data_IF_855175577333
#
_entry.id   IF_855175577333
#
_cell.length_a   1.000
_cell.length_b   1.000
_cell.length_c   1.000
_cell.angle_alpha   90.00
_cell.angle_beta   90.00
_cell.angle_gamma   90.00
#
_symmetry.space_group_name_H-M   'P 1'
#
loop_
_entity.id
_entity.type
_entity.pdbx_description
1 polymer ?
#
# COMPACT_ATOMS: atom_id res chain seq x y z
N UNK A 1 23.96 -5.52 5.15
CA UNK A 1 23.26 -4.23 4.96
C UNK A 1 22.39 -4.52 3.34
N UNK A 2 22.90 -4.57 2.57
CA UNK A 2 22.56 -5.35 0.79
C UNK A 2 22.56 -6.72 1.01
N UNK A 3 22.77 -7.62 1.78
CA UNK A 3 22.57 -8.87 1.77
C UNK A 3 21.20 -9.23 2.09
N UNK A 4 20.69 -8.32 2.90
CA UNK A 4 19.10 -8.42 3.33
C UNK A 4 18.25 -7.83 2.32
N UNK A 5 18.35 -7.10 1.51
CA UNK A 5 17.78 -6.83 0.63
C UNK A 5 17.57 -6.77 -0.23
N UNK A 6 18.79 -7.69 -0.92
CA UNK A 6 18.57 -8.87 -2.04
C UNK A 6 18.21 -10.28 -1.63
N UNK A 7 18.10 -10.30 -0.51
CA UNK A 7 17.82 -11.85 0.11
C UNK A 7 16.04 -11.71 -0.08
N UNK A 8 15.57 -9.95 0.41
CA UNK A 8 13.98 -10.07 0.65
C UNK A 8 13.24 -9.69 -0.86
N UNK A 9 14.70 -9.54 -2.17
CA UNK A 9 13.81 -9.30 -3.29
C UNK A 9 14.24 -10.64 -3.93
N UNK A 10 15.08 -11.55 -3.92
CA UNK A 10 14.63 -12.91 -4.06
C UNK A 10 13.64 -13.73 -3.83
N UNK A 11 13.40 -13.15 -2.10
CA UNK A 11 12.23 -13.85 -1.87
C UNK A 11 10.93 -13.44 -2.66
N UNK A 12 10.45 -12.09 -2.97
CA UNK A 12 9.62 -11.54 -3.41
C UNK A 12 9.46 -12.14 -4.85
N UNK A 13 10.62 -12.04 -5.31
CA UNK A 13 10.96 -13.08 -6.66
C UNK A 13 10.12 -14.29 -6.92
N UNK A 14 10.74 -15.15 -5.96
CA UNK A 14 10.06 -16.57 -5.53
C UNK A 14 8.74 -16.59 -5.46
N UNK A 15 8.03 -15.89 -4.07
CA UNK A 15 6.70 -15.27 -3.98
C UNK A 15 5.78 -15.12 -5.52
N UNK A 16 6.50 -14.19 -6.45
CA UNK A 16 5.88 -14.18 -7.49
C UNK A 16 5.48 -15.54 -8.72
N UNK A 17 6.51 -16.36 -8.73
CA UNK A 17 6.56 -17.69 -9.18
C UNK A 17 5.91 -17.53 -10.25
N UNK A 18 4.56 -18.13 -10.66
CA UNK A 18 3.18 -18.27 -11.80
C UNK A 18 2.29 -17.17 -11.67
N UNK A 19 2.58 -16.15 -10.15
CA UNK A 19 1.28 -15.34 -9.96
C UNK A 19 1.49 -13.88 -10.92
N UNK A 20 0.21 -13.32 -10.75
CA UNK A 20 0.10 -12.24 -11.94
C UNK A 20 0.78 -11.45 -11.43
N UNK A 21 0.38 -11.23 -9.97
CA UNK A 21 0.98 -10.19 -9.35
C UNK A 21 0.73 -10.59 -7.64
N UNK A 22 1.72 -10.22 -6.95
CA UNK A 22 2.06 -10.31 -5.57
C UNK A 22 2.03 -9.55 -4.11
N UNK A 23 1.48 -9.57 -3.40
CA UNK A 23 1.19 -8.38 -2.17
C UNK A 23 2.20 -8.69 -1.27
N UNK A 24 2.62 -7.79 -0.67
CA UNK A 24 3.59 -7.93 0.71
C UNK A 24 3.23 -6.74 1.74
N UNK A 25 2.78 -7.34 2.72
CA UNK A 25 2.54 -6.39 3.89
C UNK A 25 3.82 -6.30 4.64
N UNK A 26 4.39 -5.19 4.76
CA UNK A 26 5.59 -4.84 5.55
C UNK A 26 5.10 -3.84 6.45
N UNK A 27 5.58 -4.35 7.72
CA UNK A 27 4.87 -3.43 9.23
C UNK A 27 6.10 -3.39 10.03
N UNK A 28 6.19 -2.09 10.64
CA UNK A 28 7.14 -1.62 11.55
C UNK A 28 6.96 -0.48 12.52
N UNK A 29 6.78 -0.51 13.67
CA UNK A 29 7.05 0.36 14.55
C UNK A 29 7.88 1.94 13.64
N UNK A 30 7.67 3.35 14.49
CA UNK A 30 8.57 4.60 13.68
C UNK A 30 10.16 4.20 13.83
N UNK A 31 10.85 4.51 13.26
CA UNK A 31 12.22 3.96 13.34
C UNK A 31 12.82 3.16 13.12
N UNK A 32 11.97 1.98 12.72
CA UNK A 32 12.49 0.63 12.48
C UNK A 32 12.88 0.39 11.15
N UNK A 33 13.03 1.80 10.58
CA UNK A 33 13.86 1.51 8.78
C UNK A 33 12.83 0.97 7.57
N UNK A 34 11.41 0.70 8.12
CA UNK A 34 10.24 -0.27 6.87
C UNK A 34 10.64 0.42 6.01
N UNK A 35 10.55 2.16 5.73
CA UNK A 35 10.43 2.61 4.72
C UNK A 35 11.35 2.77 3.58
N UNK A 36 12.69 2.44 4.09
CA UNK A 36 14.02 2.42 3.82
C UNK A 36 14.17 1.35 3.46
N UNK A 37 13.51 0.18 4.13
CA UNK A 37 13.73 -1.32 3.40
C UNK A 37 13.00 -1.55 2.56
N UNK A 38 11.49 -1.07 2.50
CA UNK A 38 10.88 -0.93 1.03
C UNK A 38 11.18 -0.35 -0.01
N UNK A 39 11.72 0.91 -0.31
CA UNK A 39 12.91 1.82 -1.33
C UNK A 39 13.96 0.87 -1.48
N UNK A 40 14.27 0.05 -0.41
CA UNK A 40 16.39 -0.95 -1.13
C UNK A 40 15.50 -1.61 -2.06
N UNK A 41 14.35 -2.47 -1.78
CA UNK A 41 14.07 -3.92 -2.45
C UNK A 41 13.39 -3.79 -3.72
N UNK A 42 12.68 -2.32 -3.39
CA UNK A 42 11.78 -2.09 -4.61
C UNK A 42 12.93 -1.68 -5.97
N UNK A 43 14.24 -0.61 -5.62
CA UNK A 43 15.01 0.04 -6.13
C UNK A 43 15.90 -1.50 -6.73
N UNK A 44 16.28 -2.60 -6.15
CA UNK A 44 16.70 -3.69 -6.77
C UNK A 44 15.85 -4.39 -7.59
N UNK A 45 14.42 -4.59 -7.06
CA UNK A 45 13.99 -5.60 -8.33
C UNK A 45 13.60 -4.50 -9.46
N UNK A 46 13.40 -3.58 -8.94
CA UNK A 46 12.97 -2.44 -10.70
C UNK A 46 14.54 -2.80 -11.10
N UNK A 47 15.57 -2.28 -10.82
CA UNK A 47 17.00 -2.37 -11.61
C UNK A 47 17.23 -3.70 -12.52
N UNK A 48 17.07 -4.60 -11.40
CA UNK A 48 17.37 -6.38 -12.11
C UNK A 48 16.02 -6.72 -13.37
N UNK A 49 14.61 -5.74 -13.33
CA UNK A 49 14.11 -5.88 -14.44
C UNK A 49 14.28 -5.09 -15.46
N UNK A 50 14.85 -3.74 -15.28
CA UNK A 50 15.00 -3.09 -16.28
C UNK A 50 16.72 -3.53 -17.09
N UNK A 51 17.82 -4.19 -16.19
CA UNK A 51 18.73 -4.66 -16.76
C UNK A 51 18.00 -5.86 -17.83
N UNK A 52 17.27 -6.50 -17.62
CA UNK A 52 16.31 -7.55 -17.94
C UNK A 52 15.87 -7.75 -19.17
N UNK A 53 14.90 -6.58 -19.37
CA UNK A 53 14.60 -6.02 -20.69
C UNK A 53 15.92 -5.50 -21.81
N UNK A 54 16.54 -4.75 -20.99
CA UNK A 54 17.61 -4.38 -22.03
C UNK A 54 18.65 -5.59 -22.41
N UNK A 55 18.64 -6.52 -21.93
CA UNK A 55 19.49 -8.10 -22.28
C UNK A 55 18.71 -8.73 -23.56
N UNK A 56 17.20 -8.46 -23.22
CA UNK A 56 16.20 -9.13 -24.02
C UNK A 56 15.85 -8.25 -25.35
N UNK A 57 15.57 -6.69 -25.36
CA UNK A 57 15.55 -6.36 -26.30
C UNK A 57 16.78 -6.05 -27.39
N UNK A 58 18.11 -6.30 -26.79
CA UNK A 58 19.42 -6.51 -27.91
C UNK A 58 19.31 -7.88 -28.13
N UNK A 59 18.58 -8.86 -27.63
CA UNK A 59 18.00 -10.28 -28.43
C UNK A 59 17.37 -10.06 -29.44
N UNK A 60 16.07 -9.34 -29.37
CA UNK A 60 15.12 -9.33 -30.24
C UNK A 60 15.02 -7.96 -30.66
N UNK A 61 15.48 -7.91 -32.38
CA UNK A 61 15.33 -7.28 -33.90
C UNK A 61 14.46 -8.74 -34.58
N UNK A 62 13.06 -8.30 -34.14
CA UNK A 62 12.26 -8.52 -35.36
C UNK A 62 10.84 -8.65 -34.81
N UNK A 63 9.89 -8.11 -35.47
CA UNK A 63 8.23 -7.72 -35.49
C UNK A 63 7.74 -7.79 -34.14
N UNK A 64 6.73 -6.32 -34.83
CA UNK A 64 5.85 -5.79 -33.74
C UNK A 64 4.50 -6.43 -34.60
N UNK A 65 3.93 -6.97 -33.54
CA UNK A 65 1.94 -7.74 -34.33
C UNK A 65 1.24 -6.80 -33.39
N UNK A 66 0.21 -6.17 -34.20
CA UNK A 66 -0.80 -5.23 -33.54
C UNK A 66 -1.80 -6.50 -33.17
N UNK A 67 -2.39 -5.87 -32.14
CA UNK A 67 -3.47 -6.32 -31.29
C UNK A 67 -4.76 -5.40 -31.15
N UNK A 68 -6.04 -6.27 -31.90
CA UNK A 68 -7.27 -6.27 -31.97
C UNK A 68 -8.58 -5.75 -30.87
N UNK A 69 -9.16 -4.17 -31.08
CA UNK A 69 -10.07 -3.96 -30.44
C UNK A 69 -11.17 -4.28 -29.80
N UNK A 70 -11.22 -5.12 -28.99
CA UNK A 70 -13.24 -4.79 -28.44
C UNK A 70 -13.08 -4.66 -27.23
N UNK A 71 -14.69 -4.38 -27.62
CA UNK A 71 -15.98 -3.26 -26.27
C UNK A 71 -15.76 -4.36 -25.10
N UNK A 72 -15.80 -3.34 -23.73
CA UNK A 72 -15.41 -4.50 -22.78
C UNK A 72 -16.71 -4.45 -21.83
N UNK A 73 -16.70 -5.10 -20.91
CA UNK A 73 -18.49 -5.20 -19.88
C UNK A 73 -18.14 -4.86 -18.62
N UNK A 74 -18.17 -4.43 -17.69
CA UNK A 74 -17.87 -4.15 -16.32
C UNK A 74 -17.84 -5.49 -15.47
N UNK A 75 -18.83 -6.28 -16.04
CA UNK A 75 -18.45 -7.64 -15.31
C UNK A 75 -17.64 -8.56 -15.09
N UNK A 76 -15.67 -7.81 -15.91
CA UNK A 76 -14.90 -8.66 -16.70
C UNK A 76 -13.92 -7.94 -16.11
N UNK A 77 -14.32 -7.22 -14.68
CA UNK A 77 -12.70 -7.09 -13.84
C UNK A 77 -12.38 -7.59 -12.67
N UNK A 78 -10.68 -7.62 -12.69
CA UNK A 78 -10.95 -8.58 -11.85
C UNK A 78 -11.32 -7.75 -9.92
N UNK A 79 -11.27 -6.38 -10.30
CA UNK A 79 -12.12 -5.34 -8.78
C UNK A 79 -13.47 -5.45 -8.97
N UNK A 80 -14.65 -5.82 -9.81
CA UNK A 80 -15.62 -5.87 -10.55
C UNK A 80 -16.68 -6.41 -9.24
N UNK A 81 -16.61 -7.81 -8.22
CA UNK A 81 -16.81 -8.39 -7.64
C UNK A 81 -17.01 -7.88 -6.36
N UNK A 82 -15.94 -6.93 -6.06
CA UNK A 82 -15.83 -6.52 -5.01
C UNK A 82 -16.01 -5.04 -4.67
N UNK A 83 -16.00 -4.09 -6.11
CA UNK A 83 -16.87 -2.97 -6.77
C UNK A 83 -17.86 -2.49 -6.70
N UNK A 84 -19.08 -3.63 -7.21
CA UNK A 84 -20.21 -3.45 -7.24
C UNK A 84 -20.64 -4.12 -5.64
N UNK A 85 -20.51 -4.34 -4.93
CA UNK A 85 -21.36 -4.60 -3.64
C UNK A 85 -21.11 -3.47 -2.69
N UNK A 86 -19.82 -2.55 -3.26
CA UNK A 86 -19.82 -0.96 -2.73
C UNK A 86 -21.23 -0.74 -2.50
N UNK A 87 -21.61 0.52 -1.75
CA UNK A 87 -23.25 1.26 -1.88
C UNK A 87 -22.57 2.92 -2.80
N UNK A 88 -23.30 3.28 -3.63
CA UNK A 88 -23.17 4.54 -4.06
C UNK A 88 -23.37 5.72 -3.35
N UNK A 89 -22.13 6.78 -3.38
CA UNK A 89 -22.31 7.93 -2.58
C UNK A 89 -23.54 9.00 -2.74
N UNK A 90 -24.28 8.97 -1.35
CA UNK A 90 -25.33 10.21 -1.33
C UNK A 90 -24.97 11.36 -0.78
N UNK A 91 -24.69 12.24 -1.67
CA UNK A 91 -24.37 13.84 -1.18
C UNK A 91 -25.33 14.03 0.20
N UNK A 92 -26.23 13.96 0.42
CA UNK A 92 -27.17 14.07 1.36
C UNK A 92 -26.35 13.58 2.98
N UNK A 93 -26.23 12.58 2.76
CA UNK A 93 -25.62 11.48 3.94
C UNK A 93 -24.34 12.36 4.95
N UNK A 94 -25.01 12.50 5.69
CA UNK A 94 -24.11 12.77 7.02
C UNK A 94 -22.97 11.73 7.60
N UNK A 95 -21.61 12.07 7.41
CA UNK A 95 -20.48 11.15 7.27
C UNK A 95 -19.90 11.29 8.60
N UNK A 96 -20.20 10.25 9.58
CA UNK A 96 -19.46 9.92 10.91
C UNK A 96 -18.08 10.15 10.81
N UNK A 97 -17.22 11.23 11.30
CA UNK A 97 -15.77 11.39 11.12
C UNK A 97 -15.17 10.30 12.20
N UNK A 98 -15.38 10.30 13.11
CA UNK A 98 -15.23 9.33 14.32
C UNK A 98 -15.63 7.91 14.19
N UNK A 99 -16.44 7.43 13.22
CA UNK A 99 -17.17 6.23 13.52
C UNK A 99 -15.96 5.37 12.52
N UNK A 100 -14.92 4.36 13.00
CA UNK A 100 -14.31 3.65 12.42
C UNK A 100 -14.70 2.90 11.61
N UNK A 101 -16.32 2.71 11.76
CA UNK A 101 -16.91 1.45 11.16
C UNK A 101 -17.41 1.74 10.07
N UNK A 102 -17.62 3.11 9.90
CA UNK A 102 -18.30 3.56 8.35
C UNK A 102 -17.67 3.00 7.17
N UNK A 103 -19.08 2.85 6.41
CA UNK A 103 -18.67 1.25 5.26
C UNK A 103 -18.19 2.62 3.96
N UNK A 104 -17.06 2.40 3.68
CA UNK A 104 -16.75 3.00 2.32
C UNK A 104 -17.91 2.73 1.34
N UNK A 105 -18.06 4.36 0.58
CA UNK A 105 -19.25 4.27 -0.36
C UNK A 105 -18.38 4.73 -1.66
N UNK A 106 -18.90 4.35 -2.81
CA UNK A 106 -18.64 4.54 -4.14
C UNK A 106 -19.13 5.60 -4.93
N UNK A 107 -18.59 6.64 -5.76
CA UNK A 107 -18.85 7.39 -6.57
C UNK A 107 -18.56 7.31 -8.10
N UNK A 108 -19.53 6.46 -8.94
CA UNK A 108 -19.19 6.13 -10.22
C UNK A 108 -19.32 7.46 -11.17
N UNK A 109 -18.18 7.55 -11.92
CA UNK A 109 -17.78 8.32 -13.44
C UNK A 109 -17.75 7.57 -14.53
N UNK A 110 -17.51 8.34 -15.46
CA UNK A 110 -17.58 7.81 -16.49
C UNK A 110 -16.44 6.84 -17.45
N UNK A 111 -15.15 7.30 -16.59
CA UNK A 111 -14.09 6.19 -17.18
C UNK A 111 -13.32 5.53 -15.76
N UNK A 112 -14.23 5.90 -14.41
CA UNK A 112 -13.37 5.96 -13.17
C UNK A 112 -14.07 5.63 -12.06
N UNK A 113 -13.55 5.03 -11.27
CA UNK A 113 -14.71 5.08 -9.87
C UNK A 113 -13.93 5.49 -8.75
N UNK A 114 -14.37 6.36 -8.10
CA UNK A 114 -13.82 6.98 -6.43
C UNK A 114 -14.81 6.31 -5.68
N UNK A 115 -13.65 5.29 -4.51
CA UNK A 115 -14.34 5.10 -3.51
C UNK A 115 -13.62 6.04 -1.94
N UNK A 116 -14.54 6.28 -1.53
CA UNK A 116 -14.76 7.27 -0.44
C UNK A 116 -14.95 6.37 0.90
N UNK A 117 -14.57 7.07 1.98
CA UNK A 117 -14.50 6.82 3.51
C UNK A 117 -15.01 7.64 4.22
N UNK A 118 -14.35 7.82 5.13
CA UNK A 118 -14.67 8.74 6.15
C UNK A 118 -14.32 10.32 5.98
N UNK A 119 -13.29 10.90 5.01
CA UNK A 119 -12.63 11.47 4.44
C UNK A 119 -12.22 11.53 3.13
N UNK A 120 -12.84 12.85 2.65
CA UNK A 120 -12.48 12.91 0.94
C UNK A 120 -11.15 12.56 0.58
N UNK A 121 -9.89 13.24 1.30
CA UNK A 121 -8.98 13.53 1.02
C UNK A 121 -7.91 11.65 1.15
N UNK A 122 -8.76 10.97 1.52
CA UNK A 122 -8.29 9.63 2.02
C UNK A 122 -8.82 8.75 0.45
N UNK A 123 -9.82 8.91 -0.47
CA UNK A 123 -10.04 8.42 -1.13
C UNK A 123 -9.43 7.59 -2.12
N UNK A 124 -9.82 6.65 -2.87
CA UNK A 124 -9.40 5.93 -3.76
C UNK A 124 -9.56 5.95 -5.10
N UNK A 125 -8.65 6.04 -6.27
CA UNK A 125 -9.86 5.91 -7.47
C UNK A 125 -9.36 4.62 -8.67
N UNK A 126 -9.97 4.17 -8.92
CA UNK A 126 -9.72 3.15 -9.93
C UNK A 126 -10.03 3.95 -11.26
N UNK A 127 -8.95 3.67 -12.19
CA UNK A 127 -9.24 4.33 -13.49
C UNK A 127 -9.34 3.02 -14.56
N UNK A 128 -10.03 2.90 -15.30
CA UNK A 128 -9.98 1.74 -16.15
C UNK A 128 -9.16 1.83 -17.76
N UNK A 129 -8.01 1.25 -17.85
CA UNK A 129 -7.03 1.59 -18.96
C UNK A 129 -8.16 1.93 -20.32
N UNK A 130 -8.32 2.91 -21.22
CA UNK A 130 -9.18 3.06 -22.47
C UNK A 130 -7.38 1.72 -23.20
N UNK A 131 -7.53 0.72 -23.89
CA UNK A 131 -6.29 -0.12 -24.66
C UNK A 131 -5.67 0.88 -24.99
N UNK A 132 -4.27 0.35 -24.43
CA UNK A 132 -2.58 0.66 -24.90
C UNK A 132 -2.36 2.16 -24.71
N UNK A 133 -1.93 2.25 -23.85
CA UNK A 133 -0.54 3.28 -23.38
C UNK A 133 0.76 2.99 -23.49
N UNK A 134 1.28 3.08 -24.52
CA UNK A 134 2.68 2.51 -24.78
C UNK A 134 3.31 2.76 -23.06
N UNK A 135 3.30 1.73 -22.92
CA UNK A 135 4.07 1.44 -21.69
C UNK A 135 5.19 2.25 -21.51
N UNK A 136 5.60 3.38 -20.60
CA UNK A 136 6.71 3.88 -20.47
C UNK A 136 7.39 3.95 -18.91
N UNK A 137 6.34 3.33 -18.36
CA UNK A 137 7.18 3.36 -16.63
C UNK A 137 7.45 2.07 -16.39
N UNK A 138 8.93 1.62 -15.75
CA UNK A 138 10.02 0.75 -15.53
C UNK A 138 9.29 0.28 -14.34
N UNK A 139 8.10 0.61 -13.77
CA UNK A 139 8.28 -0.10 -12.57
C UNK A 139 7.93 -1.61 -11.99
N UNK A 140 8.14 -2.41 -12.23
CA UNK A 140 7.93 -4.00 -12.20
C UNK A 140 7.60 -4.32 -10.70
N UNK A 141 8.09 -3.32 -9.45
CA UNK A 141 7.80 -3.37 -8.35
C UNK A 141 7.40 -1.96 -7.60
N UNK A 142 6.52 -2.11 -6.99
CA UNK A 142 6.03 -0.32 -6.45
C UNK A 142 5.32 -0.92 -4.68
N UNK A 143 5.98 0.71 -4.09
CA UNK A 143 5.79 0.78 -3.26
C UNK A 143 4.60 1.51 -2.57
N UNK A 144 3.62 1.15 -1.72
CA UNK A 144 2.38 1.85 -1.17
C UNK A 144 2.29 2.36 0.61
N UNK A 145 2.77 3.61 0.43
CA UNK A 145 2.53 3.94 1.88
C UNK A 145 1.01 3.85 2.26
N UNK A 146 0.81 3.20 4.28
CA UNK A 146 -0.47 3.43 4.60
C UNK A 146 -0.26 4.99 4.97
N UNK A 147 0.75 5.56 5.31
CA UNK A 147 0.80 6.95 5.96
C UNK A 147 -0.55 7.91 4.91
N UNK A 148 -0.48 8.13 3.93
CA UNK A 148 -2.15 8.80 2.79
C UNK A 148 -3.25 8.46 3.45
N UNK A 149 -3.55 7.69 4.00
CA UNK A 149 -4.58 7.20 4.87
C UNK A 149 -5.20 7.86 6.78
N UNK A 150 -4.02 9.07 7.01
CA UNK A 150 -3.80 9.70 7.94
C UNK A 150 -5.18 10.36 7.94
N UNK A 151 -5.87 10.66 8.71
CA UNK A 151 -7.12 12.09 8.81
C UNK A 151 -6.61 12.74 8.88
N UNK A 152 -6.69 13.95 8.00
CA UNK A 152 -6.36 15.54 7.53
C UNK A 152 -6.86 16.02 9.19
N UNK A 153 -5.94 16.95 9.46
CA UNK A 153 -6.02 18.06 10.63
C UNK A 153 -6.85 18.65 10.57
N UNK A 154 -7.60 18.78 9.28
CA UNK A 154 -9.24 19.44 9.32
C UNK A 154 -10.05 18.34 9.57
N UNK A 155 -9.51 17.24 9.23
CA UNK A 155 -10.89 16.04 10.12
C UNK A 155 -10.91 15.93 11.14
N UNK A 156 -9.44 16.20 11.91
CA UNK A 156 -9.02 15.87 13.39
C UNK A 156 -9.55 17.20 14.13
N UNK A 157 -9.51 18.48 14.11
CA UNK A 157 -10.28 19.88 14.36
C UNK A 157 -11.25 19.73 14.75
N UNK A 158 -12.93 18.33 13.83
CA UNK A 158 -13.80 18.14 14.09
C UNK A 158 -14.20 16.73 14.68
N UNK A 159 -13.10 16.42 15.39
CA UNK A 159 -13.57 15.04 16.52
C UNK A 159 -14.16 16.09 17.81
N UNK A 160 -15.06 15.09 18.55
CA UNK A 160 -15.48 15.71 19.70
C UNK A 160 -14.14 15.91 21.03
N UNK A 161 -13.01 15.67 20.79
CA UNK A 161 -11.65 15.86 21.49
C UNK A 161 -10.73 16.32 20.14
N UNK A 162 -10.55 17.06 19.95
CA UNK A 162 -9.43 18.05 18.94
C UNK A 162 -8.10 17.83 19.60
N UNK A 163 -8.14 18.14 20.28
CA UNK A 163 -6.54 18.50 21.16
C UNK A 163 -6.25 17.02 21.30
N UNK A 164 -6.63 15.64 22.15
CA UNK A 164 -6.42 14.52 22.15
C UNK A 164 -6.09 13.81 20.50
N UNK A 165 -6.94 14.60 19.84
CA UNK A 165 -7.16 13.76 17.93
C UNK A 165 -5.66 14.00 17.26
N UNK A 166 -5.12 15.38 17.63
CA UNK A 166 -4.28 16.10 17.37
C UNK A 166 -2.90 15.74 17.93
N UNK A 167 -2.80 15.34 19.62
CA UNK A 167 -1.73 15.53 20.01
C UNK A 167 -1.58 13.76 19.79
N UNK A 168 -2.48 13.06 19.69
CA UNK A 168 -2.43 11.59 19.64
C UNK A 168 -2.77 10.86 18.12
N UNK A 169 -2.16 12.15 17.16
CA UNK A 169 -2.49 11.58 15.73
C UNK A 169 -1.00 10.65 15.35
N UNK A 170 -1.47 9.44 14.71
CA UNK A 170 -0.48 8.21 14.65
C UNK A 170 -0.64 7.55 15.00
N UNK A 171 -2.41 7.49 16.04
CA UNK A 171 -2.74 6.50 16.67
C UNK A 171 -3.77 5.88 16.09
N UNK A 172 -4.09 4.78 15.87
CA UNK A 172 -5.03 3.41 14.89
C UNK A 172 -6.41 4.46 14.62
N UNK A 173 -6.80 5.03 15.46
CA UNK A 173 -8.27 5.86 15.40
C UNK A 173 -7.90 7.02 14.48
N UNK A 174 -6.68 7.69 14.11
CA UNK A 174 -6.43 8.46 13.32
C UNK A 174 -6.21 8.71 11.85
N UNK A 175 -6.30 7.66 11.47
CA UNK A 175 -6.53 7.18 9.81
C UNK A 175 -7.73 6.63 9.84
N UNK A 176 -8.20 6.77 8.52
CA UNK A 176 -9.27 6.11 7.55
C UNK A 176 -9.15 4.49 7.84
N UNK A 177 -9.11 3.54 8.66
CA UNK A 177 -8.67 2.69 8.58
C UNK A 177 -9.54 1.73 7.78
N UNK A 178 -10.90 1.85 7.75
CA UNK A 178 -11.52 1.27 6.29
C UNK A 178 -11.59 1.32 5.31
N UNK A 179 -10.56 2.45 5.22
CA UNK A 179 -10.21 2.74 3.38
C UNK A 179 -8.79 2.08 3.46
N UNK A 180 -8.25 1.52 4.36
CA UNK A 180 -6.66 0.83 4.11
C UNK A 180 -7.18 -0.36 3.77
N UNK A 181 -7.96 -0.75 4.61
CA UNK A 181 -9.15 -2.21 4.17
C UNK A 181 -8.86 -2.37 3.06
N UNK A 182 -10.11 -1.57 2.58
CA UNK A 182 -10.77 -1.58 0.96
C UNK A 182 -9.82 -1.60 0.11
N UNK A 183 -8.79 -0.54 0.34
CA UNK A 183 -7.08 -0.77 -0.95
C UNK A 183 -6.61 -2.62 -0.66
N UNK A 184 -6.51 -2.74 1.09
CA UNK A 184 -5.87 -3.84 0.56
C UNK A 184 -6.71 -4.74 -0.21
N UNK A 185 -8.36 -5.10 0.12
CA UNK A 185 -8.90 -5.81 -0.72
C UNK A 185 -8.79 -6.10 -2.08
N UNK A 186 -8.72 -4.78 -2.56
CA UNK A 186 -9.12 -4.28 -3.71
C UNK A 186 -7.75 -4.97 -4.77
N UNK A 187 -5.86 -4.28 -3.80
CA UNK A 187 -5.17 -4.80 -4.40
C UNK A 187 -5.14 -6.60 -4.06
N UNK A 188 -5.13 -7.35 -3.27
CA UNK A 188 -5.44 -8.62 -2.93
C UNK A 188 -6.30 -9.26 -4.01
N UNK A 189 -7.53 -8.40 -4.32
CA UNK A 189 -8.46 -9.14 -5.31
C UNK A 189 -7.32 -9.32 -7.05
N UNK A 190 -6.52 -8.17 -6.95
CA UNK A 190 -5.30 -8.39 -8.50
C UNK A 190 -4.53 -9.24 -7.88
N UNK A 191 -4.44 -10.22 -6.94
CA UNK A 191 -3.29 -11.15 -7.19
C UNK A 191 -3.80 -12.78 -6.88
N UNK A 192 -4.91 -12.72 -7.36
CA UNK A 192 -5.14 -14.21 -7.60
C UNK A 192 -4.94 -15.18 -8.37
N UNK A 193 -4.95 -14.20 -9.51
CA UNK A 193 -4.53 -15.29 -10.75
C UNK A 193 -3.23 -15.82 -11.41
N UNK A 194 -3.44 -17.19 -11.95
CA UNK A 194 -2.19 -18.05 -11.54
C UNK A 194 -1.91 -17.72 -13.13
N UNK A 195 -0.63 -18.10 -13.74
CA UNK A 195 0.57 -17.90 -15.01
C UNK A 195 -0.46 -19.10 -15.81
N UNK A 196 -0.74 -19.57 -16.82
CA UNK A 196 -1.48 -21.06 -17.05
C UNK A 196 -0.10 -21.67 -17.61
N UNK A 197 0.91 -21.05 -17.90
CA UNK A 197 1.99 -21.32 -18.35
C UNK A 197 3.04 -20.19 -17.86
N UNK A 198 3.86 -20.79 -16.34
CA UNK A 198 4.55 -19.86 -16.00
C UNK A 198 6.44 -19.40 -16.72
N UNK A 199 6.27 -18.75 -16.90
CA UNK A 199 7.88 -18.71 -17.45
C UNK A 199 9.16 -18.96 -16.62
N UNK A 200 9.87 -19.78 -17.75
CA UNK A 200 11.22 -20.11 -16.41
C UNK A 200 12.26 -18.54 -16.18
N UNK A 201 12.23 -17.15 -17.17
CA UNK A 201 12.14 -16.37 -16.58
C UNK A 201 11.13 -15.44 -15.49
N UNK A 202 11.62 -14.93 -14.72
CA UNK A 202 10.78 -14.08 -13.46
C UNK A 202 10.44 -12.58 -13.70
N UNK A 203 11.64 -12.50 -15.27
CA UNK A 203 10.94 -11.14 -15.56
C UNK A 203 10.26 -11.12 -16.92
N UNK A 204 10.18 -12.28 -17.55
CA UNK A 204 9.06 -12.48 -18.69
C UNK A 204 7.75 -11.85 -18.53
N UNK A 205 7.68 -10.39 -18.76
CA UNK A 205 6.54 -10.06 -18.52
C UNK A 205 5.18 -10.47 -19.35
N UNK A 206 4.37 -11.12 -18.72
CA UNK A 206 3.44 -11.84 -19.57
C UNK A 206 2.93 -10.83 -20.02
N UNK A 207 2.51 -11.26 -21.74
CA UNK A 207 1.39 -10.09 -22.47
C UNK A 207 0.30 -9.71 -21.89
N UNK A 208 0.10 -7.98 -21.67
CA UNK A 208 -0.58 -7.48 -20.69
C UNK A 208 -2.12 -7.77 -21.62
N UNK A 209 -2.13 -8.16 -22.48
CA UNK A 209 -3.71 -8.26 -23.39
C UNK A 209 -4.49 -9.00 -22.32
N UNK A 210 -4.65 -9.54 -21.16
CA UNK A 210 -5.07 -10.38 -20.56
C UNK A 210 -6.00 -9.55 -19.49
N UNK A 211 -5.23 -8.54 -19.29
CA UNK A 211 -5.35 -8.37 -17.45
C UNK A 211 -6.64 -7.40 -17.45
N UNK A 212 -7.73 -7.22 -17.12
CA UNK A 212 -8.40 -6.46 -16.70
C UNK A 212 -8.17 -5.85 -15.49
N UNK A 213 -6.81 -5.66 -14.49
CA UNK A 213 -6.71 -4.94 -13.87
C UNK A 213 -6.65 -3.11 -13.90
N UNK A 214 -7.41 -2.70 -12.97
CA UNK A 214 -7.32 -0.73 -13.12
C UNK A 214 -5.98 -0.04 -12.94
N UNK A 215 -5.60 0.88 -13.02
CA UNK A 215 -5.18 1.89 -12.52
C UNK A 215 -5.43 2.27 -11.06
N UNK A 216 -4.78 2.04 -10.35
CA UNK A 216 -5.75 2.33 -8.49
C UNK A 216 -4.76 3.40 -8.36
N UNK A 217 -5.32 4.90 -7.73
CA UNK A 217 -4.73 5.82 -7.20
C UNK A 217 -5.61 6.18 -5.75
N UNK A 218 -4.10 6.41 -4.93
CA UNK A 218 -4.31 6.05 -3.78
C UNK A 218 -4.20 7.10 -2.93
N UNK A 219 -3.78 8.05 -1.86
CA UNK A 219 -3.61 8.75 -1.31
C UNK A 219 -1.92 8.65 -0.88
N UNK A 220 -1.31 10.19 -0.77
CA UNK A 220 -0.03 10.38 -0.49
C UNK A 220 -0.43 11.17 0.79
N UNK A 221 1.05 11.28 1.17
CA UNK A 221 1.28 11.78 2.78
C UNK A 221 2.16 13.04 2.05
N UNK A 222 1.87 13.97 2.12
CA UNK A 222 3.14 15.37 1.95
C UNK A 222 3.67 16.28 3.30
N UNK A 223 4.76 15.42 3.25
CA UNK A 223 5.29 15.66 5.02
C UNK A 223 5.62 17.49 5.41
N UNK A 224 5.31 18.42 3.82
CA UNK A 224 5.54 19.53 4.25
C UNK A 224 4.10 20.35 4.28
N UNK A 225 3.44 20.01 4.05
CA UNK A 225 1.98 20.06 4.16
C UNK A 225 1.45 19.04 5.56
N UNK A 226 2.07 18.03 5.93
CA UNK A 226 1.84 17.55 7.39
C UNK A 226 -0.07 16.63 6.97
N UNK A 227 -0.51 16.49 6.14
CA UNK A 227 -1.51 15.81 5.70
C UNK A 227 -1.23 15.51 4.79
N UNK A 228 -2.60 14.61 4.10
CA UNK A 228 -2.66 13.32 2.82
C UNK A 228 -3.39 14.34 1.68
N UNK A 229 -3.16 13.96 0.68
CA UNK A 229 -3.20 14.39 -0.59
C UNK A 229 -4.05 12.96 -1.46
N UNK A 230 -5.60 13.04 -2.03
CA UNK A 230 -6.14 12.18 -2.69
C UNK A 230 -5.51 11.90 -4.00
N UNK A 231 -5.86 10.37 -4.31
CA UNK A 231 -4.76 10.42 -5.61
C UNK A 231 -3.67 10.71 -6.02
N UNK A 232 -2.57 10.74 -4.43
CA UNK A 232 -1.04 10.97 -4.67
C UNK A 232 -0.11 10.19 -5.48
N UNK A 233 -0.52 8.92 -5.06
CA UNK A 233 0.30 7.98 -5.66
C UNK A 233 -0.45 6.41 -6.49
N UNK A 234 0.05 6.48 -7.53
CA UNK A 234 -0.62 5.80 -9.17
C UNK A 234 0.17 4.59 -8.71
N UNK A 235 -0.44 3.08 -8.37
CA UNK A 235 -0.72 2.49 -8.57
C UNK A 235 -0.91 1.76 -9.87
N UNK A 236 0.40 0.88 -10.84
CA UNK A 236 0.09 0.73 -12.24
C UNK A 236 -0.64 -0.33 -12.27
N UNK A 237 -1.68 -0.84 -13.41
CA UNK A 237 -1.87 -1.85 -13.67
C UNK A 237 -0.45 -3.07 -13.68
N UNK A 238 0.27 -2.68 -14.50
CA UNK A 238 1.50 -3.45 -15.10
C UNK A 238 2.56 -3.82 -13.76
N UNK A 239 2.75 -3.08 -12.68
CA UNK A 239 3.27 -3.39 -11.08
C UNK A 239 3.04 -4.86 -10.91
N UNK A 240 4.12 -5.95 -10.71
CA UNK A 240 3.97 -7.64 -10.78
C UNK A 240 4.16 -7.77 -9.10
N UNK A 241 4.93 -6.67 -8.27
CA UNK A 241 5.01 -6.57 -6.67
C UNK A 241 4.58 -5.30 -6.24
N UNK A 242 4.02 -5.75 -5.14
CA UNK A 242 2.79 -4.45 -4.09
C UNK A 242 3.93 -4.84 -2.93
N UNK A 243 4.67 -3.63 -2.58
CA UNK A 243 4.65 -3.63 -0.87
C UNK A 243 4.23 -2.53 0.17
N UNK A 244 3.25 -3.23 0.53
CA UNK A 244 2.45 -2.21 1.60
C UNK A 244 3.17 -2.41 2.64
N UNK A 245 3.70 -0.50 3.44
CA UNK A 245 4.36 -0.35 4.19
C UNK A 245 3.06 0.47 5.45
N UNK A 246 3.18 0.09 6.69
CA UNK A 246 2.09 1.05 7.22
C UNK A 246 2.66 -0.03 8.94
N UNK A 247 2.00 0.83 9.98
CA UNK A 247 1.99 0.27 11.79
C UNK A 247 1.10 -0.67 11.63
N UNK A 248 0.03 0.05 11.13
CA UNK A 248 -1.50 -1.13 11.59
C UNK A 248 -1.68 -2.10 10.83
N UNK A 249 -1.00 -2.40 9.58
CA UNK A 249 -1.60 -3.54 9.01
C UNK A 249 -1.78 -4.94 9.44
N UNK A 250 -1.28 -4.90 10.85
CA UNK A 250 -1.46 -6.89 11.62
C UNK A 250 -2.23 -6.25 12.89
N UNK A 251 -2.53 -5.46 13.03
CA UNK A 251 -3.37 -4.54 14.25
C UNK A 251 -4.90 -5.66 14.66
N UNK A 252 -4.57 -6.46 15.25
CA UNK A 252 -5.44 -7.35 15.66
C UNK A 252 -6.61 -6.20 16.69
N UNK A 253 -7.66 -5.51 16.50
CA UNK A 253 -8.22 -4.42 16.95
C UNK A 253 -9.39 -3.85 15.90
N UNK A 254 -9.99 -3.71 16.29
CA UNK A 254 -11.51 -2.60 15.27
C UNK A 254 -11.22 -2.94 13.55
N UNK A 255 -11.22 -2.47 13.05
CA UNK A 255 -11.37 -2.16 11.68
C UNK A 255 -10.49 -2.93 10.80
N UNK A 256 -9.40 -3.06 11.73
CA UNK A 256 -8.07 -3.27 10.97
C UNK A 256 -8.03 -4.42 10.54
N UNK A 257 -8.14 -5.44 12.29
CA UNK A 257 -8.30 -6.75 11.82
C UNK A 257 -9.07 -7.33 10.55
N UNK A 258 -9.55 -6.92 10.05
CA UNK A 258 -10.31 -7.21 8.85
C UNK A 258 -8.93 -7.24 7.20
N UNK A 259 -8.14 -6.62 7.63
CA UNK A 259 -6.84 -6.95 6.49
C UNK A 259 -6.78 -8.01 6.51
N UNK A 260 -6.11 -8.71 7.84
CA UNK A 260 -5.85 -9.84 8.15
C UNK A 260 -7.02 -10.89 7.49
N UNK A 261 -8.15 -10.91 7.67
CA UNK A 261 -9.25 -11.80 7.79
C UNK A 261 -9.34 -11.84 6.37
N UNK A 262 -9.14 -10.66 5.36
CA UNK A 262 -9.25 -10.83 3.92
C UNK A 262 -8.19 -11.47 3.49
N UNK A 263 -7.11 -11.31 3.73
CA UNK A 263 -6.17 -12.10 3.26
C UNK A 263 -6.42 -13.72 3.78
N UNK A 264 -5.82 -13.97 4.69
CA UNK A 264 -5.82 -15.33 5.50
C UNK A 264 -7.27 -16.23 4.77
N UNK A 265 -8.48 -15.74 4.83
CA UNK A 265 -9.85 -16.59 4.20
C UNK A 265 -9.65 -17.00 2.70
N UNK A 266 -8.59 -16.47 2.11
CA UNK A 266 -8.26 -16.65 0.36
C UNK A 266 -7.35 -17.06 -0.04
N UNK A 267 -6.82 -18.86 -0.15
CA UNK A 267 -5.46 -19.00 -0.66
C UNK A 267 -5.19 -18.83 -2.00
N UNK A 268 -6.27 -18.73 -2.72
CA UNK A 268 -6.14 -17.60 -4.00
C UNK A 268 -5.03 -16.55 -4.24
N UNK A 269 -5.04 -15.78 -2.96
CA UNK A 269 -4.33 -14.55 -3.10
C UNK A 269 -3.16 -14.79 -2.76
N UNK A 270 -2.01 -14.25 -3.48
CA UNK A 270 -0.60 -14.41 -3.37
C UNK A 270 -0.35 -13.38 -2.35
N UNK A 271 -0.13 -13.66 -1.32
CA UNK A 271 0.91 -12.33 -0.35
C UNK A 271 1.19 -13.31 0.82
N UNK A 272 2.08 -12.33 1.39
CA UNK A 272 3.16 -12.41 2.54
C UNK A 272 3.40 -11.29 3.03
N UNK A 273 3.87 -11.79 4.63
CA UNK A 273 3.71 -10.47 5.24
C UNK A 273 4.97 -10.77 6.35
N UNK A 274 5.75 -9.69 6.20
CA UNK A 274 6.82 -9.21 6.60
C UNK A 274 6.95 -8.09 7.89
N UNK A 275 7.40 -8.47 9.04
CA UNK A 275 7.50 -7.24 10.38
C UNK A 275 9.22 -7.24 10.77
N UNK A 276 9.00 -6.08 10.79
CA UNK A 276 10.61 -5.49 11.25
C UNK A 276 10.55 -5.85 12.86
N UNK A 277 11.38 -6.05 13.44
CA UNK A 277 11.67 -5.84 14.63
C UNK A 277 13.12 -5.08 15.15
N UNK A 278 12.65 -4.32 16.06
CA UNK A 278 13.41 -3.35 16.66
C UNK A 278 13.47 -2.82 18.10
N UNK A 279 14.61 -2.69 18.86
CA UNK A 279 14.29 -2.44 20.04
C UNK A 279 13.31 -0.71 20.06
N UNK A 280 13.06 -0.57 21.37
CA UNK A 280 12.05 0.68 21.29
C UNK A 280 13.37 2.02 21.57
N UNK A 281 14.32 1.74 22.53
CA UNK A 281 15.60 2.98 22.63
C UNK A 281 16.16 2.71 21.28
N UNK A 282 16.38 2.24 20.42
CA UNK A 282 17.14 1.93 19.08
C UNK A 282 15.79 2.78 18.18
N UNK A 283 14.85 2.63 17.99
CA UNK A 283 13.64 3.09 17.27
C UNK A 283 13.74 4.60 17.77
N UNK A 284 14.04 4.64 19.45
CA UNK A 284 13.78 6.54 20.05
C UNK A 284 14.62 7.03 19.52
N UNK A 285 15.86 6.30 19.65
CA UNK A 285 17.32 7.68 18.99
C UNK A 285 16.68 7.66 17.39
N UNK A 286 16.52 7.17 16.72
CA UNK A 286 16.25 7.14 14.99
C UNK A 286 15.28 8.05 14.88
N UNK A 287 14.10 8.32 15.81
CA UNK A 287 12.71 8.85 15.56
C UNK A 287 13.39 10.29 15.98
N UNK A 288 14.12 10.58 17.44
CA UNK A 288 14.35 11.85 17.87
C UNK A 288 15.29 12.61 17.11
N UNK A 289 16.00 11.68 16.50
CA UNK A 289 17.59 12.60 15.63
C UNK A 289 16.36 12.56 14.31
N UNK A 290 15.50 11.75 13.85
CA UNK A 290 14.88 12.27 12.21
C UNK A 290 14.35 13.91 12.43
N UNK A 291 13.27 13.78 13.69
CA UNK A 291 12.40 15.08 14.02
C UNK A 291 13.93 16.09 13.84
N UNK A 292 14.57 16.40 14.79
CA UNK A 292 15.60 17.46 14.30
C UNK A 292 16.28 17.64 13.70
N UNK A 293 16.66 16.85 12.78
CA UNK A 293 17.08 16.89 11.47
C UNK A 293 16.04 17.13 10.45
N UNK A 294 14.62 17.44 10.61
CA UNK A 294 13.51 18.09 9.91
C UNK A 294 13.03 19.09 10.45
N UNK A 295 13.56 19.82 11.27
CA UNK A 295 12.88 20.96 11.59
C UNK A 295 11.67 20.60 12.91
N UNK A 296 11.25 19.48 12.47
CA UNK A 296 9.77 19.11 13.41
C UNK A 296 10.31 19.17 15.08
N UNK A 297 11.66 19.10 15.77
CA UNK A 297 11.72 19.53 17.02
C UNK A 297 13.25 20.27 16.65
N UNK A 298 13.42 21.12 17.83
CA UNK A 298 14.15 22.08 18.70
C UNK A 298 15.46 21.31 19.04
N UNK A 299 15.40 20.50 19.60
CA UNK A 299 16.21 20.06 20.43
C UNK A 299 15.96 18.04 20.37
N UNK A 300 17.15 17.05 20.60
CA UNK A 300 16.83 15.74 20.35
C UNK A 300 15.81 15.28 21.70
N UNK A 301 16.09 16.07 23.34
CA UNK A 301 14.77 16.12 24.03
C UNK A 301 13.48 15.72 23.41
N UNK A 302 13.25 17.40 22.87
CA UNK A 302 11.82 17.15 22.52
C UNK A 302 11.28 15.90 21.87
N UNK A 303 12.21 15.42 20.55
CA UNK A 303 12.23 14.57 19.73
C UNK A 303 12.04 13.06 20.56
N UNK A 304 12.38 13.10 21.61
CA UNK A 304 12.29 11.93 22.83
C UNK A 304 10.87 11.99 23.26
N UNK A 305 10.68 12.62 23.92
CA UNK A 305 9.23 12.83 24.73
C UNK A 305 8.28 12.79 23.41
N UNK A 306 8.41 13.22 22.06
CA UNK A 306 7.37 12.86 21.12
C UNK A 306 6.95 11.44 20.91
N UNK A 307 8.14 10.92 20.65
CA UNK A 307 8.08 9.66 20.70
C UNK A 307 7.66 8.94 21.91
N UNK A 308 8.18 9.00 22.87
CA UNK A 308 7.42 8.14 24.13
C UNK A 308 5.96 8.78 24.75
N UNK A 309 5.62 9.94 23.84
CA UNK A 309 3.83 10.56 24.61
C UNK A 309 3.13 9.79 23.17
N UNK A 310 3.46 9.53 21.96
CA UNK A 310 2.89 8.96 21.05
C UNK A 310 3.35 7.83 20.20
N UNK A 311 4.51 7.86 19.55
CA UNK A 311 5.16 6.47 18.68
C UNK A 311 5.06 5.21 19.74
N UNK A 312 5.85 5.89 20.96
CA UNK A 312 6.18 4.57 21.43
C UNK A 312 4.60 3.81 21.90
N UNK A 313 3.41 4.33 22.67
CA UNK A 313 2.41 3.49 22.69
C UNK A 313 1.67 3.29 21.48
N UNK A 314 2.07 3.47 20.81
CA UNK A 314 1.59 2.92 19.19
C UNK A 314 2.00 2.13 18.59
N UNK A 315 3.81 1.69 18.60
CA UNK A 315 4.70 0.39 18.79
C UNK A 315 4.03 -0.54 19.70
N UNK A 316 4.17 -0.24 21.07
CA UNK A 316 3.37 -0.80 22.15
C UNK A 316 2.49 -2.01 21.31
N UNK A 317 1.12 -1.69 21.07
CA UNK A 317 0.19 -1.56 20.66
C UNK A 317 0.08 -2.41 19.85
N UNK A 318 0.97 -2.67 18.88
CA UNK A 318 1.29 -3.22 17.70
C UNK A 318 2.07 -4.28 17.86
N UNK A 319 2.77 -4.66 19.33
CA UNK A 319 3.69 -5.63 19.53
C UNK A 319 2.73 -6.51 20.36
N UNK A 320 1.85 -6.23 21.24
CA UNK A 320 1.36 -6.82 21.47
C UNK A 320 -0.34 -7.30 21.32
N UNK A 321 -0.75 -6.49 20.24
CA UNK A 321 -2.04 -6.81 19.57
C UNK A 321 -2.10 -7.19 18.19
N UNK A 322 -1.50 -7.24 17.57
CA UNK A 322 -1.02 -8.17 16.19
C UNK A 322 -1.02 -9.51 15.90
N UNK A 323 -1.54 -9.68 14.79
CA UNK A 323 -1.70 -11.18 14.24
C UNK A 323 -0.06 -11.42 14.09
N UNK A 324 0.22 -12.92 13.67
CA UNK A 324 2.15 -13.26 13.73
C UNK A 324 2.22 -13.17 12.26
N UNK A 325 3.35 -13.01 11.93
CA UNK A 325 3.85 -12.04 10.41
C UNK A 325 4.62 -13.28 9.79
N UNK A 326 4.58 -13.91 8.74
CA UNK A 326 5.06 -15.02 7.87
C UNK A 326 6.97 -14.94 7.99
N UNK A 327 7.55 -13.70 7.90
CA UNK A 327 8.91 -13.52 8.33
C UNK A 327 8.84 -12.20 9.29
N UNK A 328 9.76 -12.39 10.20
CA UNK A 328 10.62 -11.50 11.19
C UNK A 328 12.05 -10.63 10.52
N UNK A 329 12.09 -9.47 10.41
CA UNK A 329 13.10 -9.18 9.92
C UNK A 329 13.82 -7.95 11.10
N UNK A 330 15.08 -8.55 11.42
CA UNK A 330 15.53 -7.74 12.21
C UNK A 330 16.07 -6.62 11.42
N UNK A 331 15.84 -5.13 12.40
CA UNK A 331 16.27 -3.97 12.01
C UNK A 331 17.85 -3.81 11.60
N UNK A 332 17.82 -3.30 10.89
CA UNK A 332 19.23 -2.83 10.08
C UNK A 332 19.93 -1.31 10.56
#
# INVERSE_FOLDING_TARGET
MDSTYNYLADRALDLLGSNSRVLILLIGIPGSGKSTLAKNVVDILNSRFEKHNELQNQKVNFQQSEHNSGSFQENKLVTGDFVSKLEDFNSNSEIPLEDEYYVPKKIKKKNEIIISGRCEDNSIKLVYPKFSSKHTSNDFAQIVPMDGFHLSRKVLKQFKDPDRAILRRGSPFTFDSKMVATLIKLLASTCTRKTLNPPIDKFQLIDGSITGIPDIYVPNFIHELKDPTPFGIPIKSTAKILIIEGLYLLLNQGPWKSIYYSLSRNHEICYEIWKIEVEFNVARERVAKRHYESGGSTTTEEGYERFDINDRPNGKLVEFNSFSADHYIQSI
#
